data_IF_649539015405
#
_entry.id   IF_649539015405
#
_cell.length_a   1.000
_cell.length_b   1.000
_cell.length_c   1.000
_cell.angle_alpha   90.00
_cell.angle_beta   90.00
_cell.angle_gamma   90.00
#
_symmetry.space_group_name_H-M   'P 1'
#
loop_
_entity.id
_entity.type
_entity.pdbx_description
1 polymer ?
#
# COMPACT_ATOMS: atom_id res chain seq x y z
N UNK A 1 70.62 22.49 0.03
CA UNK A 1 70.24 21.77 0.79
C UNK A 1 68.68 21.62 1.07
N UNK A 2 68.21 20.75 0.54
CA UNK A 2 68.00 19.12 0.75
C UNK A 2 66.87 19.23 2.19
N UNK A 3 66.76 18.17 2.69
CA UNK A 3 65.55 17.03 2.22
C UNK A 3 64.26 17.41 2.54
N UNK A 4 63.24 16.64 1.77
CA UNK A 4 62.61 15.28 1.50
C UNK A 4 62.47 14.21 2.59
N UNK A 5 61.45 13.55 2.51
CA UNK A 5 60.60 12.75 2.95
C UNK A 5 59.73 12.82 4.25
N UNK A 6 58.41 12.44 4.25
CA UNK A 6 57.59 11.20 3.55
C UNK A 6 56.22 10.86 4.66
N UNK A 7 55.28 10.51 3.29
CA UNK A 7 53.66 9.93 3.70
C UNK A 7 53.89 9.22 4.79
N UNK A 8 52.35 9.39 5.51
CA UNK A 8 51.73 8.40 5.69
C UNK A 8 49.87 8.87 5.35
N UNK A 9 49.36 8.12 4.19
CA UNK A 9 47.66 7.99 4.31
C UNK A 9 47.57 7.43 5.29
N UNK A 10 46.30 8.17 5.92
CA UNK A 10 45.32 7.03 6.53
C UNK A 10 43.93 7.94 6.28
N UNK A 11 43.12 6.60 6.03
CA UNK A 11 41.56 6.65 5.24
C UNK A 11 40.36 7.52 6.42
N UNK A 12 39.47 7.92 5.80
CA UNK A 12 38.48 8.54 6.44
C UNK A 12 37.36 8.89 5.83
N UNK A 13 37.51 7.60 4.40
CA UNK A 13 35.98 7.81 3.79
C UNK A 13 34.61 7.91 4.78
N UNK A 14 33.71 8.83 5.09
CA UNK A 14 32.75 9.01 5.62
C UNK A 14 31.47 8.18 4.63
N UNK A 15 31.41 7.10 4.63
CA UNK A 15 30.06 6.21 4.22
C UNK A 15 29.58 6.63 5.55
N UNK A 16 29.03 7.38 5.44
CA UNK A 16 27.52 7.23 6.35
C UNK A 16 26.59 8.68 6.64
N UNK A 17 25.96 8.09 5.37
CA UNK A 17 24.67 8.15 5.20
C UNK A 17 23.93 7.38 4.07
N UNK A 18 23.48 6.43 4.55
CA UNK A 18 22.50 5.04 4.07
C UNK A 18 21.33 5.97 4.73
N UNK A 19 21.21 7.06 4.31
CA UNK A 19 19.64 7.20 4.45
C UNK A 19 18.58 6.36 3.95
N UNK A 20 17.92 5.62 5.09
CA UNK A 20 16.95 5.20 4.98
C UNK A 20 16.29 5.55 3.80
N UNK A 21 16.18 4.95 2.52
CA UNK A 21 15.21 5.44 1.41
C UNK A 21 13.60 5.65 1.79
N UNK A 22 13.21 6.51 1.41
CA UNK A 22 11.94 6.51 2.19
C UNK A 22 11.03 5.85 1.71
N UNK A 23 10.00 4.91 2.71
CA UNK A 23 9.21 3.65 2.37
C UNK A 23 7.92 4.37 1.97
N UNK A 24 8.29 5.29 0.73
CA UNK A 24 7.59 6.21 -0.23
C UNK A 24 6.46 5.16 -1.10
N UNK A 25 4.99 5.25 -0.87
CA UNK A 25 4.45 4.30 -1.63
C UNK A 25 5.26 4.92 -3.32
N UNK A 26 5.22 4.05 -4.12
CA UNK A 26 6.00 4.33 -5.50
C UNK A 26 4.28 4.73 -5.88
N UNK A 27 3.29 4.16 -5.81
CA UNK A 27 1.86 4.40 -7.06
C UNK A 27 0.78 4.74 -5.93
N UNK A 28 0.25 6.17 -6.38
CA UNK A 28 -0.85 6.06 -5.40
C UNK A 28 -2.08 6.06 -6.50
N UNK A 29 -3.47 4.98 -5.63
CA UNK A 29 -4.50 4.95 -6.88
C UNK A 29 -5.72 5.72 -5.93
N UNK A 30 -6.40 6.19 -6.62
CA UNK A 30 -8.17 6.64 -5.67
C UNK A 30 -9.04 5.69 -6.98
N UNK A 31 -10.24 5.76 -6.13
CA UNK A 31 -11.43 4.92 -6.72
C UNK A 31 -12.48 6.31 -6.44
N UNK A 32 -11.43 7.75 -6.82
CA UNK A 32 -12.38 9.10 -7.21
C UNK A 32 -13.18 9.40 -5.77
N UNK A 33 -12.94 8.53 -5.01
CA UNK A 33 -13.81 8.54 -3.44
C UNK A 33 -12.91 8.92 -2.54
N UNK A 34 -12.64 8.67 -0.84
CA UNK A 34 -11.84 8.97 -0.08
C UNK A 34 -11.10 7.69 0.35
N UNK A 35 -11.45 7.24 -0.42
CA UNK A 35 -10.86 5.58 -0.84
C UNK A 35 -9.35 5.59 -1.28
N UNK A 36 -8.14 4.91 -1.14
CA UNK A 36 -6.92 5.05 -1.64
C UNK A 36 -6.25 3.26 -1.54
N UNK A 37 -5.00 3.77 -2.79
CA UNK A 37 -4.48 2.66 -2.39
C UNK A 37 -2.92 2.81 -2.96
N UNK A 38 -2.09 2.72 -1.91
CA UNK A 38 -0.90 2.78 -2.38
C UNK A 38 0.04 1.19 -2.37
N UNK A 39 0.81 1.28 -3.57
CA UNK A 39 1.48 0.27 -4.01
C UNK A 39 2.97 0.56 -3.68
N UNK A 40 3.84 -0.15 -2.90
CA UNK A 40 5.29 0.42 -2.59
C UNK A 40 6.00 -0.77 -3.55
N UNK A 41 6.92 -0.06 -3.85
CA UNK A 41 7.93 -0.60 -4.78
C UNK A 41 8.76 -1.98 -4.02
N UNK A 42 8.36 -2.35 -2.81
CA UNK A 42 8.81 -3.49 -1.94
C UNK A 42 7.66 -4.87 -1.79
N UNK A 43 6.44 -4.45 -3.33
CA UNK A 43 5.46 -5.02 -3.55
C UNK A 43 4.45 -5.43 -2.35
N UNK A 44 4.43 -4.42 -1.46
CA UNK A 44 3.41 -4.28 -0.64
C UNK A 44 2.22 -3.53 -0.77
N UNK A 45 1.10 -3.60 -0.53
CA UNK A 45 0.04 -2.87 -1.25
C UNK A 45 -0.78 -1.98 0.09
N UNK A 46 -1.26 -1.08 0.21
CA UNK A 46 -2.44 -0.56 1.62
C UNK A 46 -3.29 0.27 1.02
N UNK A 47 -4.17 -0.24 0.88
CA UNK A 47 -5.93 0.39 1.20
C UNK A 47 -5.82 1.17 2.35
N UNK A 48 -6.78 2.10 2.05
CA UNK A 48 -6.73 3.12 3.06
C UNK A 48 -7.74 4.42 2.76
N UNK A 49 -8.56 4.57 3.90
CA UNK A 49 -9.92 5.96 3.85
C UNK A 49 -9.58 6.35 4.78
N UNK A 50 -10.22 7.73 5.13
CA UNK A 50 -10.37 9.05 6.01
C UNK A 50 -11.14 8.72 6.49
N UNK A 51 -12.78 7.76 6.30
CA UNK A 51 -13.85 7.83 5.90
C UNK A 51 -14.92 6.79 6.97
N UNK A 52 -13.68 5.92 7.09
CA UNK A 52 -13.96 4.87 7.67
C UNK A 52 -13.16 3.57 8.11
N UNK A 53 -13.11 2.87 8.81
CA UNK A 53 -12.73 1.36 8.89
C UNK A 53 -13.29 0.38 7.60
N UNK A 54 -12.03 -0.61 7.68
CA UNK A 54 -12.07 -1.94 6.83
C UNK A 54 -12.31 -3.06 7.17
N UNK A 55 -13.07 -3.70 7.23
CA UNK A 55 -13.77 -4.80 7.22
C UNK A 55 -12.93 -5.91 6.16
N UNK A 56 -12.19 -7.31 6.40
CA UNK A 56 -12.07 -8.23 5.35
C UNK A 56 -13.46 -9.30 4.89
N UNK A 57 -14.02 -8.98 4.34
CA UNK A 57 -15.06 -9.78 3.62
C UNK A 57 -15.02 -11.04 3.09
N UNK A 58 -14.04 -11.67 2.62
CA UNK A 58 -13.43 -12.84 2.26
C UNK A 58 -11.84 -12.85 1.70
N UNK A 59 -11.16 -14.20 1.98
CA UNK A 59 -10.21 -14.45 1.60
C UNK A 59 -10.24 -15.52 0.41
N UNK A 60 -9.88 -15.78 -0.76
CA UNK A 60 -9.82 -16.75 -1.27
C UNK A 60 -8.49 -16.91 -2.65
N UNK A 61 -8.23 -18.29 -2.14
CA UNK A 61 -7.24 -19.20 -2.87
C UNK A 61 -7.61 -19.68 -4.53
N UNK A 62 -6.81 -19.02 -6.08
CA UNK A 62 -7.22 -19.08 -6.67
C UNK A 62 -5.80 -20.65 -6.52
N UNK A 63 -6.29 -21.82 -6.78
CA UNK A 63 -5.22 -23.26 -6.75
C UNK A 63 -3.96 -22.99 -7.74
N UNK A 64 -4.14 -22.29 -9.33
CA UNK A 64 -3.63 -21.83 -9.82
C UNK A 64 -2.86 -20.26 -9.90
N UNK A 65 -3.65 -19.21 -9.82
CA UNK A 65 -3.00 -18.42 -9.83
C UNK A 65 -2.94 -17.04 -8.36
N UNK A 66 -2.68 -18.08 -7.46
CA UNK A 66 -2.48 -17.41 -5.58
C UNK A 66 -3.81 -16.64 -4.75
N UNK A 67 -3.55 -15.54 -4.38
CA UNK A 67 -4.52 -15.49 -3.59
C UNK A 67 -5.14 -13.85 -3.60
N UNK A 68 -6.09 -14.08 -2.74
CA UNK A 68 -6.70 -12.53 -3.38
C UNK A 68 -7.49 -12.17 -1.64
N UNK A 69 -7.66 -11.31 -1.50
CA UNK A 69 -8.27 -10.42 -0.28
C UNK A 69 -9.25 -9.58 -0.61
N UNK A 70 -10.53 -9.37 -0.36
CA UNK A 70 -11.78 -8.17 -0.80
C UNK A 70 -11.98 -8.03 0.68
N UNK A 71 -11.79 -6.69 0.28
CA UNK A 71 -12.01 -5.64 1.30
C UNK A 71 -13.22 -4.97 0.84
N UNK A 72 -14.25 -4.52 2.65
CA UNK A 72 -15.46 -3.67 2.15
C UNK A 72 -15.03 -2.24 3.54
N UNK A 73 -16.22 -1.77 3.31
CA UNK A 73 -16.57 -1.17 4.36
C UNK A 73 -16.75 -1.45 5.37
N UNK A 74 -16.07 -1.24 6.64
CA UNK A 74 -16.22 -1.45 7.90
C UNK A 74 -17.54 -0.33 8.73
N UNK A 75 -16.89 0.00 9.58
CA UNK A 75 -17.51 1.07 10.53
C UNK A 75 -16.96 2.39 9.84
N UNK A 76 -18.11 3.22 9.75
CA UNK A 76 -18.07 4.72 9.59
C UNK A 76 -17.33 5.48 11.10
N UNK A 77 -16.31 6.33 10.42
CA UNK A 77 -15.89 7.37 11.39
C UNK A 77 -16.66 8.25 12.15
N UNK A 78 -16.88 8.74 13.24
CA UNK A 78 -17.84 9.89 13.48
C UNK A 78 -17.12 11.17 13.40
N UNK A 79 -15.82 10.82 13.62
CA UNK A 79 -14.70 12.72 12.91
C UNK A 79 -13.92 11.60 11.81
N UNK A 80 -14.39 12.20 10.45
CA UNK A 80 -13.36 11.97 9.11
C UNK A 80 -11.81 12.48 9.56
N UNK A 81 -10.72 12.00 9.23
CA UNK A 81 -9.53 12.13 9.12
C UNK A 81 -9.70 13.46 7.59
N UNK A 82 -8.34 14.62 7.70
CA UNK A 82 -8.69 15.31 7.15
C UNK A 82 -8.56 14.99 5.41
N UNK A 83 -8.88 15.68 4.58
CA UNK A 83 -8.87 16.00 3.15
C UNK A 83 -8.52 16.80 2.17
N UNK A 84 -7.66 17.64 3.01
CA UNK A 84 -7.17 18.95 2.37
C UNK A 84 -5.71 18.65 2.73
N UNK A 85 -4.67 18.92 1.05
CA UNK A 85 -3.27 18.51 1.05
C UNK A 85 -3.02 17.29 0.63
N UNK A 86 -4.18 16.19 0.65
CA UNK A 86 -4.08 14.82 -0.26
C UNK A 86 -3.04 15.29 -1.59
N UNK A 87 -2.26 14.31 -1.39
CA UNK A 87 -1.27 13.88 -2.60
C UNK A 87 -2.43 13.78 -3.75
N UNK A 88 -2.27 14.18 -4.78
CA UNK A 88 -3.19 13.62 -6.13
C UNK A 88 -2.41 12.61 -6.52
N UNK A 89 -3.54 11.36 -6.96
CA UNK A 89 -3.38 9.88 -7.33
C UNK A 89 -3.05 10.03 -8.48
N UNK A 90 -1.90 9.51 -8.66
CA UNK A 90 -1.27 8.81 -10.10
C UNK A 90 -2.66 8.50 -11.14
N UNK A 91 -3.43 7.64 -10.91
CA UNK A 91 -4.18 7.04 -11.64
C UNK A 91 -5.87 7.35 -10.16
N UNK A 92 -7.08 7.29 -11.14
CA UNK A 92 -8.19 7.91 -10.44
C UNK A 92 -9.30 7.30 -11.51
N UNK A 93 -10.41 6.25 -10.95
CA UNK A 93 -11.39 5.55 -11.63
C UNK A 93 -12.67 6.17 -10.93
N UNK A 94 -13.64 6.23 -11.77
CA UNK A 94 -15.05 6.63 -10.88
C UNK A 94 -15.66 5.58 -10.92
N UNK A 95 -16.36 5.25 -9.36
CA UNK A 95 -17.55 4.11 -9.36
C UNK A 95 -19.01 4.62 -9.79
N UNK A 96 -19.76 4.01 -10.01
CA UNK A 96 -21.18 3.66 -10.29
C UNK A 96 -21.90 2.84 -9.24
N UNK A 97 -22.29 3.16 -8.40
CA UNK A 97 -23.10 2.53 -7.19
C UNK A 97 -24.09 1.54 -7.58
N UNK A 98 -24.88 2.07 -9.20
CA UNK A 98 -25.84 1.78 -9.44
C UNK A 98 -25.66 0.27 -10.22
N UNK A 99 -24.46 -0.15 -10.38
CA UNK A 99 -23.71 -1.16 -11.46
C UNK A 99 -23.34 -2.44 -10.03
N UNK A 100 -23.57 -2.19 -8.95
CA UNK A 100 -23.15 -3.00 -7.72
C UNK A 100 -21.44 -3.75 -7.61
N UNK A 101 -21.52 -5.45 -7.75
CA UNK A 101 -20.46 -5.52 -7.58
C UNK A 101 -19.93 -6.22 -8.78
N UNK A 102 -19.37 -5.11 -9.11
CA UNK A 102 -19.22 -5.39 -10.79
C UNK A 102 -18.20 -4.43 -10.47
N UNK A 103 -16.47 -5.26 -11.40
CA UNK A 103 -14.85 -4.62 -11.74
C UNK A 103 -15.33 -2.94 -12.17
N UNK A 104 -14.86 -2.18 -11.58
CA UNK A 104 -15.34 -0.80 -12.36
C UNK A 104 -13.79 -0.24 -12.98
N UNK A 105 -12.43 -0.92 -12.38
CA UNK A 105 -11.26 -0.99 -12.28
C UNK A 105 -10.41 -1.89 -12.05
N UNK A 106 -9.23 -2.14 -12.83
CA UNK A 106 -8.21 -3.31 -12.72
C UNK A 106 -6.61 -2.32 -12.70
N UNK A 107 -6.30 -2.15 -11.66
CA UNK A 107 -4.59 -1.97 -11.32
C UNK A 107 -3.56 -3.70 -11.23
N UNK A 108 -3.02 -3.31 -12.47
CA UNK A 108 -1.72 -4.69 -12.04
C UNK A 108 -0.56 -4.06 -12.30
N UNK A 109 0.44 -4.79 -11.55
CA UNK A 109 1.78 -4.65 -11.71
C UNK A 109 2.34 -5.81 -12.27
N UNK A 110 3.66 -5.46 -12.43
CA UNK A 110 4.42 -6.26 -13.88
C UNK A 110 4.63 -7.65 -12.66
N UNK A 111 4.66 -7.41 -11.18
CA UNK A 111 5.05 -8.67 -10.10
C UNK A 111 3.78 -9.77 -9.79
N UNK A 112 2.90 -9.30 -10.52
CA UNK A 112 1.24 -10.09 -10.40
C UNK A 112 0.71 -9.65 -9.63
N UNK A 113 0.66 -8.72 -9.09
CA UNK A 113 0.22 -7.62 -7.85
C UNK A 113 -0.76 -6.81 -8.49
N UNK A 114 -2.22 -7.48 -7.93
CA UNK A 114 -3.73 -6.57 -8.99
C UNK A 114 -4.42 -6.05 -7.71
N UNK A 115 -5.13 -5.28 -8.03
CA UNK A 115 -6.11 -4.50 -7.21
C UNK A 115 -7.15 -4.29 -8.50
N UNK A 116 -8.50 -4.93 -7.57
CA UNK A 116 -9.74 -4.27 -8.69
C UNK A 116 -10.54 -3.30 -7.70
N UNK A 117 -11.02 -2.38 -8.42
CA UNK A 117 -11.93 -1.29 -7.14
C UNK A 117 -13.74 -2.00 -7.68
N UNK A 118 -14.65 -2.19 -7.51
CA UNK A 118 -16.23 -2.84 -7.73
C UNK A 118 -16.70 -1.29 -7.83
N UNK A 119 -17.60 -1.18 -7.91
CA UNK A 119 -18.46 -0.36 -8.28
C UNK A 119 -19.82 -0.05 -7.13
N UNK A 120 -19.49 -0.96 -6.20
CA UNK A 120 -20.26 -1.02 -5.00
C UNK A 120 -18.92 -0.18 -4.10
N UNK A 121 -17.95 -0.05 -4.20
CA UNK A 121 -16.48 0.64 -3.59
C UNK A 121 -16.01 -0.41 -2.61
N UNK A 122 -16.22 -2.07 -2.86
CA UNK A 122 -14.95 -2.52 -2.49
C UNK A 122 -14.22 -2.63 -3.38
N UNK A 123 -12.82 -3.33 -2.89
CA UNK A 123 -11.26 -3.35 -3.17
C UNK A 123 -10.92 -4.83 -2.96
N UNK A 124 -11.06 -5.19 -4.05
CA UNK A 124 -9.90 -6.68 -4.21
C UNK A 124 -8.62 -6.21 -3.88
N UNK A 125 -7.54 -7.16 -2.96
CA UNK A 125 -6.22 -7.00 -3.34
C UNK A 125 -5.58 -8.46 -3.81
N UNK A 126 -5.32 -8.86 -4.62
CA UNK A 126 -4.37 -10.10 -4.95
C UNK A 126 -3.04 -10.09 -5.40
N UNK A 127 -2.55 -11.49 -5.93
CA UNK A 127 -1.22 -11.61 -6.43
C UNK A 127 -1.23 -12.75 -7.68
N UNK A 128 -1.43 -12.73 -8.94
CA UNK A 128 -1.07 -14.08 -9.85
C UNK A 128 0.31 -14.51 -9.26
N UNK A 129 -0.01 -15.20 -8.04
CA UNK A 129 0.93 -16.86 -8.44
C UNK A 129 1.97 -16.85 -6.98
N UNK A 130 1.48 -15.92 -6.23
CA UNK A 130 2.09 -15.30 -4.73
C UNK A 130 0.97 -15.63 -4.12
N UNK A 131 1.28 -16.22 -2.93
CA UNK A 131 0.21 -16.74 -1.62
C UNK A 131 0.03 -15.35 -0.53
N UNK A 132 -0.84 -14.91 0.34
CA UNK A 132 -1.37 -13.92 1.20
C UNK A 132 -0.35 -14.37 1.85
N UNK A 133 0.71 -13.91 2.65
CA UNK A 133 1.44 -13.93 4.22
C UNK A 133 0.75 -13.07 5.33
N UNK A 134 0.30 -11.78 5.12
CA UNK A 134 0.04 -10.92 6.06
C UNK A 134 -1.64 -10.07 5.35
N UNK A 135 -2.32 -9.92 6.26
CA UNK A 135 -2.66 -8.43 5.83
C UNK A 135 -3.16 -7.89 7.42
N UNK A 136 -3.08 -6.76 7.55
CA UNK A 136 -2.62 -6.12 8.62
C UNK A 136 -3.75 -4.74 8.76
N UNK A 137 -4.41 -5.42 9.26
CA UNK A 137 -5.98 -4.18 9.35
C UNK A 137 -5.54 -3.25 10.36
N UNK A 138 -5.72 -2.30 10.80
CA UNK A 138 -5.10 -1.10 11.63
C UNK A 138 -5.97 0.11 11.47
N UNK A 139 -6.70 0.66 12.11
CA UNK A 139 -7.61 1.63 12.69
C UNK A 139 -7.15 2.82 13.54
N UNK A 140 -7.38 4.67 12.77
CA UNK A 140 -7.06 5.36 13.84
C UNK A 140 -8.13 6.26 13.67
N UNK A 141 -8.81 6.66 15.54
CA UNK A 141 -9.81 7.10 15.26
C UNK A 141 -9.20 8.83 15.63
N UNK A 142 -9.89 9.84 15.95
CA UNK A 142 -9.38 11.18 16.41
C UNK A 142 -9.67 11.24 17.52
N UNK A 143 -8.82 12.06 18.07
CA UNK A 143 -8.70 12.19 19.81
C UNK A 143 -8.42 13.62 19.92
N UNK A 144 -8.54 14.03 21.48
CA UNK A 144 -8.62 15.26 21.61
C UNK A 144 -7.10 15.74 21.92
N UNK A 145 -6.89 14.44 22.72
CA UNK A 145 -5.15 14.94 23.27
C UNK A 145 -3.96 14.42 22.28
N UNK A 146 -4.48 15.00 20.91
CA UNK A 146 -2.97 15.50 19.61
C UNK A 146 -3.44 16.40 19.13
N UNK A 147 -4.60 17.59 19.43
CA UNK A 147 -4.78 18.59 18.64
C UNK A 147 -5.42 18.28 17.32
N UNK A 148 -5.16 17.42 16.86
CA UNK A 148 -5.44 16.81 15.24
C UNK A 148 -6.14 15.79 14.85
N UNK A 149 -6.26 16.46 13.59
CA UNK A 149 -7.51 15.17 12.87
C UNK A 149 -6.31 14.44 12.23
N UNK A 150 -5.13 14.13 12.14
CA UNK A 150 -4.00 14.01 11.57
C UNK A 150 -3.71 12.47 11.34
N UNK A 151 -4.23 11.94 10.01
CA UNK A 151 -3.71 9.97 10.03
C UNK A 151 -5.11 9.40 10.83
N UNK A 152 -6.55 9.94 10.73
CA UNK A 152 -7.63 9.39 10.89
C UNK A 152 -7.99 8.42 10.06
N UNK A 153 -8.56 7.33 9.97
CA UNK A 153 -8.84 6.60 9.17
C UNK A 153 -8.79 5.11 9.72
N UNK A 154 -8.96 4.21 8.60
CA UNK A 154 -8.60 2.95 7.93
C UNK A 154 -7.84 2.40 7.45
N UNK A 155 -6.86 1.29 7.94
CA UNK A 155 -5.92 0.95 6.38
C UNK A 155 -5.56 -0.68 6.82
N UNK A 156 -5.42 -1.34 5.69
CA UNK A 156 -5.17 -2.78 5.20
C UNK A 156 -4.15 -2.93 4.53
N UNK A 157 -2.72 -3.51 5.21
CA UNK A 157 -1.71 -3.56 4.61
C UNK A 157 -1.69 -5.13 4.22
N UNK A 158 -1.42 -5.37 3.02
CA UNK A 158 -0.93 -6.59 2.05
C UNK A 158 0.10 -7.23 1.72
N UNK A 159 0.87 -8.48 2.06
CA UNK A 159 1.63 -8.50 1.96
C UNK A 159 1.62 -9.88 1.23
N UNK A 160 2.59 -10.25 0.06
CA UNK A 160 2.72 -11.47 -0.66
C UNK A 160 3.91 -12.05 -0.19
N UNK A 161 3.62 -13.72 -0.53
CA UNK A 161 5.18 -14.07 -0.23
C UNK A 161 5.53 -14.79 -1.57
N UNK A 162 7.03 -14.67 -1.33
CA UNK A 162 8.00 -15.64 -2.67
C UNK A 162 8.02 -14.28 -3.88
N UNK A 163 8.24 -14.69 -4.48
CA UNK A 163 9.49 -13.68 -5.67
C UNK A 163 8.72 -13.93 -7.11
N UNK A 164 7.69 -14.80 -7.68
CA UNK A 164 6.83 -15.14 -8.85
C UNK A 164 6.70 -14.31 -9.23
N UNK A 165 6.60 -13.83 -10.64
CA UNK A 165 6.58 -13.16 -11.20
C UNK A 165 6.18 -13.74 -12.86
N UNK A 166 4.92 -13.46 -13.15
CA UNK A 166 3.89 -13.75 -14.11
C UNK A 166 4.34 -13.58 -15.65
N UNK A 167 4.29 -14.21 -16.39
CA UNK A 167 5.07 -13.98 -17.88
C UNK A 167 4.08 -12.95 -18.52
N UNK A 168 2.71 -13.41 -18.42
CA UNK A 168 1.52 -12.18 -18.84
C UNK A 168 0.91 -12.13 -17.39
N UNK A 169 1.30 -10.40 -17.72
CA UNK A 169 0.17 -9.42 -16.78
C UNK A 169 -1.11 -9.12 -16.98
N UNK A 170 -1.85 -9.84 -16.03
CA UNK A 170 -3.38 -9.79 -16.29
C UNK A 170 -3.70 -8.18 -16.89
N UNK A 171 -4.77 -8.56 -17.89
CA UNK A 171 -5.48 -7.59 -17.89
C UNK A 171 -6.33 -6.66 -17.18
N UNK A 172 -6.21 -5.33 -17.89
CA UNK A 172 -5.86 -4.08 -16.53
C UNK A 172 -6.01 -2.31 -17.13
N UNK A 173 -6.66 -1.84 -16.40
CA UNK A 173 -6.84 -0.25 -17.01
C UNK A 173 -6.03 0.71 -16.77
N UNK A 174 -4.90 0.21 -15.68
CA UNK A 174 -3.55 0.88 -15.23
C UNK A 174 -2.08 -0.32 -14.70
N UNK A 175 -1.55 0.26 -15.63
CA UNK A 175 0.07 -0.80 -15.03
C UNK A 175 0.99 0.05 -14.72
N UNK A 176 1.50 -0.99 -13.58
CA UNK A 176 2.66 -0.49 -12.52
C UNK A 176 4.19 -1.45 -12.91
N UNK A 177 4.98 -0.84 -12.34
CA UNK A 177 6.48 -1.45 -12.52
C UNK A 177 6.96 -1.51 -10.98
N UNK A 178 7.00 -2.93 -10.71
CA UNK A 178 7.37 -2.57 -9.00
C UNK A 178 8.91 -3.38 -8.89
N UNK A 179 10.00 -2.47 -8.66
CA UNK A 179 11.30 -3.17 -8.24
C UNK A 179 10.99 -4.51 -7.60
N UNK A 180 10.59 -4.21 -6.11
CA UNK A 180 10.98 -5.71 -5.37
C UNK A 180 12.41 -6.06 -5.01
N UNK A 181 13.70 -5.02 -4.84
CA UNK A 181 14.89 -5.03 -4.71
C UNK A 181 15.03 -5.31 -3.23
N UNK A 182 14.08 -5.31 -2.10
CA UNK A 182 14.21 -5.45 -0.88
C UNK A 182 12.97 -6.06 -0.27
N UNK A 183 13.31 -6.49 0.91
CA UNK A 183 12.27 -7.41 1.25
C UNK A 183 11.07 -6.40 1.80
N UNK A 184 10.05 -6.50 1.91
CA UNK A 184 9.09 -5.78 2.11
C UNK A 184 9.07 -5.26 4.02
N UNK A 185 8.98 -4.36 4.59
CA UNK A 185 9.17 -3.88 5.96
C UNK A 185 8.57 -4.20 6.80
N UNK A 186 8.62 -4.81 7.66
CA UNK A 186 7.24 -5.07 9.13
C UNK A 186 6.27 -4.62 9.22
N UNK A 187 5.01 -4.86 9.61
CA UNK A 187 3.84 -4.42 9.81
C UNK A 187 4.30 -3.68 11.40
N UNK A 188 3.61 -2.71 11.74
CA UNK A 188 3.68 -2.03 12.71
C UNK A 188 2.48 -1.50 13.17
N UNK A 189 1.84 -1.20 14.47
CA UNK A 189 1.13 -0.12 14.83
C UNK A 189 2.12 1.25 14.62
N UNK A 190 1.50 2.58 14.36
CA UNK A 190 1.98 3.69 15.07
C UNK A 190 0.91 4.27 16.24
N UNK A 191 1.53 4.98 16.82
CA UNK A 191 0.86 6.16 18.13
C UNK A 191 -0.49 5.93 17.87
N UNK A 192 -1.17 5.70 18.64
CA UNK A 192 -2.73 5.93 18.63
C UNK A 192 -3.40 5.01 17.44
N UNK A 193 -3.10 4.10 16.56
CA UNK A 193 -3.59 3.10 16.40
C UNK A 193 -4.15 1.56 16.75
N UNK A 194 -4.88 1.30 15.94
CA UNK A 194 -5.32 -0.16 16.86
C UNK A 194 -5.52 -1.25 16.05
N UNK A 195 -5.71 -2.29 16.17
CA UNK A 195 -6.07 -4.03 15.17
C UNK A 195 -7.51 -3.31 15.11
N UNK A 196 -8.17 -3.50 13.51
CA UNK A 196 -9.48 -3.62 13.36
C UNK A 196 -9.50 -4.89 13.49
N UNK A 197 -10.94 -5.81 13.80
CA UNK A 197 -11.29 -6.93 14.01
C UNK A 197 -11.83 -7.68 12.97
#
# INVERSE_FOLDING_TARGET
MVGCAERCDFGGRIEHDRGMAPNSAKYLISNGTDDRVSLFDDGRVKVWSTTHLWTELSRERHNALGETVLLGFGRTLDTPGPVDRRQQPDAEFSLDPEQGHTVAATVAADNGTFVQFFHDGTIAVGNDGRDLVSVFNAGRESNTTRGGVNGVGGSVMVTFGGSYRPRTVRENDFQVELAETTSPRPNRLYKDEFLVK
#
